data_IF_360433894879
#
_entry.id   IF_360433894879
#
_cell.length_a   1.000
_cell.length_b   1.000
_cell.length_c   1.000
_cell.angle_alpha   90.00
_cell.angle_beta   90.00
_cell.angle_gamma   90.00
#
_symmetry.space_group_name_H-M   'P 1'
#
loop_
_entity.id
_entity.type
_entity.pdbx_description
1 polymer ?
#
# COMPACT_ATOMS: atom_id res chain seq x y z
N UNK A 1 -13.62 5.96 -9.75
CA UNK A 1 -12.79 6.20 -9.35
C UNK A 1 -12.76 6.11 -7.73
N UNK A 2 -12.15 5.39 -7.00
CA UNK A 2 -12.32 4.92 -5.32
C UNK A 2 -11.68 6.38 -4.77
N UNK A 3 -12.70 7.01 -3.92
CA UNK A 3 -12.51 8.06 -3.59
C UNK A 3 -12.69 8.41 -1.94
N UNK A 4 -12.10 9.00 -0.99
CA UNK A 4 -12.21 9.23 0.24
C UNK A 4 -11.93 10.59 1.25
N UNK A 5 -12.98 11.02 2.10
CA UNK A 5 -13.09 12.30 2.38
C UNK A 5 -12.36 11.96 3.96
N UNK A 6 -11.15 12.91 3.50
CA UNK A 6 -9.70 12.18 5.14
C UNK A 6 -9.04 13.39 5.98
N UNK A 7 -9.60 12.90 7.29
CA UNK A 7 -9.03 14.01 7.70
C UNK A 7 -7.89 13.74 8.17
N UNK A 8 -6.69 12.62 8.48
CA UNK A 8 -5.25 12.48 7.92
C UNK A 8 -5.18 11.85 7.25
N UNK A 9 -3.55 11.16 7.17
CA UNK A 9 -3.09 10.58 5.65
C UNK A 9 -2.51 9.11 6.77
N UNK A 10 -3.21 9.01 7.97
CA UNK A 10 -3.01 7.80 7.97
C UNK A 10 -3.22 6.42 6.91
N UNK A 11 -2.65 5.59 6.72
CA UNK A 11 -3.23 4.26 6.14
C UNK A 11 -2.50 4.48 4.63
N UNK A 12 -2.54 6.16 3.78
CA UNK A 12 -1.76 6.05 2.39
C UNK A 12 -0.45 5.81 2.41
N UNK A 13 0.31 5.48 3.31
CA UNK A 13 1.68 5.47 2.49
C UNK A 13 2.28 6.54 1.95
N UNK A 14 1.91 7.14 2.10
CA UNK A 14 2.78 8.13 1.47
C UNK A 14 2.64 9.57 3.16
N UNK A 15 4.09 9.58 2.60
CA UNK A 15 4.62 10.52 4.30
C UNK A 15 4.59 11.69 3.74
N UNK A 16 3.38 12.48 3.82
CA UNK A 16 3.29 14.23 3.83
C UNK A 16 2.97 15.03 4.70
N UNK A 17 3.24 14.65 5.88
CA UNK A 17 3.27 15.88 7.10
C UNK A 17 3.95 16.75 6.82
N UNK A 18 5.50 16.88 6.16
CA UNK A 18 5.96 17.58 6.34
C UNK A 18 5.23 18.81 5.30
N UNK A 19 4.63 18.62 4.31
CA UNK A 19 3.38 19.36 3.43
C UNK A 19 2.54 19.95 4.31
N UNK A 20 2.00 18.87 5.13
CA UNK A 20 0.73 18.99 6.06
C UNK A 20 1.20 20.65 6.82
N UNK A 21 2.38 20.47 7.37
CA UNK A 21 3.23 21.64 8.86
C UNK A 21 3.54 22.60 7.78
N UNK A 22 3.98 22.57 6.26
CA UNK A 22 4.51 23.97 5.97
C UNK A 22 3.33 24.57 5.61
N UNK A 23 2.00 23.74 5.49
CA UNK A 23 0.61 24.36 4.68
C UNK A 23 0.13 25.10 5.94
N UNK A 24 -0.14 24.11 6.89
CA UNK A 24 -0.34 24.90 8.60
C UNK A 24 0.66 26.54 8.69
N UNK A 25 2.04 25.97 8.66
CA UNK A 25 2.67 27.45 8.63
C UNK A 25 2.21 28.63 8.04
N UNK A 26 1.47 28.54 6.89
CA UNK A 26 1.25 29.42 5.59
C UNK A 26 -0.19 29.81 6.28
N UNK A 27 -0.42 29.35 7.19
CA UNK A 27 -1.48 29.50 7.56
C UNK A 27 -2.92 28.74 6.97
N UNK A 28 -2.71 27.60 6.35
CA UNK A 28 -3.54 27.02 5.55
C UNK A 28 -4.72 26.11 6.60
N UNK A 29 -5.74 24.88 5.74
CA UNK A 29 -5.79 23.86 6.98
C UNK A 29 -5.29 22.45 5.68
N UNK A 30 -4.93 22.01 5.87
CA UNK A 30 -4.54 20.66 4.91
C UNK A 30 -5.60 19.47 4.71
N UNK A 31 -6.18 19.55 5.76
CA UNK A 31 -7.59 18.72 5.66
C UNK A 31 -8.80 19.01 6.50
N UNK A 32 -10.24 18.43 5.67
CA UNK A 32 -9.79 17.60 5.30
C UNK A 32 -9.60 17.56 3.66
N UNK A 33 -8.91 16.75 3.24
CA UNK A 33 -8.74 16.53 2.03
C UNK A 33 -9.64 14.96 0.99
N UNK A 34 -9.20 14.98 -0.17
CA UNK A 34 -10.04 14.23 -0.88
C UNK A 34 -8.85 13.22 -1.24
N UNK A 35 -8.90 11.94 -1.49
CA UNK A 35 -8.01 10.75 -1.26
C UNK A 35 -8.08 9.94 -2.53
N UNK A 36 -7.81 9.69 -3.47
CA UNK A 36 -8.06 8.84 -4.55
C UNK A 36 -6.99 7.43 -3.99
N UNK A 37 -7.37 6.62 -3.70
CA UNK A 37 -6.05 5.12 -3.47
C UNK A 37 -7.46 4.15 -3.22
N UNK A 38 -6.52 2.86 -3.52
CA UNK A 38 -6.32 1.62 -2.99
C UNK A 38 -6.22 1.98 -1.00
N UNK A 39 -7.79 1.66 -0.71
CA UNK A 39 -7.06 1.81 1.12
C UNK A 39 -6.23 1.07 1.25
N UNK A 40 -5.33 1.35 2.62
CA UNK A 40 -4.51 0.20 2.59
C UNK A 40 -3.20 -0.84 2.43
N UNK A 41 -3.15 0.22 0.97
CA UNK A 41 -2.18 -0.89 0.12
C UNK A 41 -1.50 0.02 -0.63
N UNK A 42 -0.21 0.09 -0.84
CA UNK A 42 1.18 1.08 -1.35
C UNK A 42 1.26 0.33 -2.71
N UNK A 43 0.39 -0.08 -3.07
CA UNK A 43 0.28 -0.75 -4.78
C UNK A 43 0.04 -0.36 -5.14
N UNK A 44 0.65 0.87 -6.94
CA UNK A 44 0.56 0.86 -7.79
C UNK A 44 -0.59 0.21 -9.01
N UNK A 45 -1.22 0.96 -9.09
CA UNK A 45 -2.55 0.40 -9.94
C UNK A 45 -3.91 1.84 -10.35
N UNK A 46 -4.21 1.41 -11.18
CA UNK A 46 -5.19 2.23 -11.88
C UNK A 46 -6.12 3.13 -10.78
N UNK A 47 -6.20 4.15 -10.80
CA UNK A 47 -6.95 5.73 -10.11
C UNK A 47 -7.88 5.40 -11.03
N UNK A 48 -8.25 6.17 -12.13
CA UNK A 48 -9.09 6.49 -13.20
C UNK A 48 -9.40 4.78 -13.66
N UNK A 49 -10.69 4.58 -13.04
CA UNK A 49 -11.73 3.21 -13.62
C UNK A 49 -12.48 3.93 -14.56
N UNK A 50 -11.37 3.66 -15.96
CA UNK A 50 -12.08 4.18 -16.77
C UNK A 50 -12.19 2.83 -18.34
N UNK A 51 -13.43 2.56 -18.79
CA UNK A 51 -13.32 2.28 -20.22
C UNK A 51 -12.92 2.88 -21.54
N UNK A 52 -13.32 4.30 -21.30
CA UNK A 52 -12.69 5.34 -22.14
C UNK A 52 -11.97 6.65 -21.78
N UNK A 53 -10.85 6.37 -22.08
CA UNK A 53 -9.37 7.36 -21.21
C UNK A 53 -10.29 8.92 -21.81
N UNK A 54 -10.89 9.15 -22.69
CA UNK A 54 -11.41 10.30 -23.23
C UNK A 54 -12.33 10.57 -21.50
N UNK A 55 -13.00 9.96 -20.84
CA UNK A 55 -13.38 10.64 -19.47
C UNK A 55 -13.07 11.04 -18.49
N UNK A 56 -11.36 10.79 -18.82
CA UNK A 56 -10.37 11.07 -17.43
C UNK A 56 -10.41 12.96 -17.04
N UNK A 57 -10.77 13.62 -18.09
CA UNK A 57 -10.52 14.84 -17.73
C UNK A 57 -12.12 15.26 -16.89
N UNK A 58 -13.18 14.78 -16.85
CA UNK A 58 -14.67 14.59 -16.35
C UNK A 58 -14.69 14.52 -15.01
N UNK A 59 -13.79 12.77 -14.85
CA UNK A 59 -13.61 12.56 -13.33
C UNK A 59 -12.75 13.29 -12.92
N UNK A 60 -11.83 13.56 -13.05
CA UNK A 60 -10.83 14.81 -12.28
C UNK A 60 -11.27 16.19 -11.89
N UNK A 61 -11.93 17.09 -13.25
CA UNK A 61 -12.85 18.06 -12.69
C UNK A 61 -13.90 17.12 -11.56
N UNK A 62 -14.49 16.11 -11.64
CA UNK A 62 -15.58 16.08 -10.86
C UNK A 62 -14.94 15.74 -9.27
N UNK A 63 -14.01 14.82 -8.86
CA UNK A 63 -13.26 15.03 -8.05
C UNK A 63 -12.81 16.46 -7.37
N UNK A 64 -12.65 17.64 -8.30
CA UNK A 64 -12.65 18.52 -7.68
C UNK A 64 -13.74 19.73 -7.34
N UNK A 65 -14.44 19.69 -8.65
CA UNK A 65 -16.11 19.79 -7.90
C UNK A 65 -16.62 19.12 -6.59
N UNK A 66 -15.88 18.29 -6.17
CA UNK A 66 -16.26 17.46 -4.97
C UNK A 66 -15.72 18.26 -3.48
N UNK A 67 -14.09 18.31 -3.77
CA UNK A 67 -13.39 18.78 -2.88
C UNK A 67 -14.15 20.29 -2.89
N UNK A 68 -14.23 21.52 -4.02
CA UNK A 68 -14.76 22.72 -3.58
C UNK A 68 -16.40 22.29 -2.70
N UNK A 69 -17.20 21.61 -3.14
CA UNK A 69 -18.42 21.73 -2.58
C UNK A 69 -18.48 21.09 -1.24
N UNK A 70 -17.04 20.25 -1.08
CA UNK A 70 -16.96 19.78 0.35
C UNK A 70 -16.55 20.56 1.84
N UNK A 71 -15.94 21.61 1.34
CA UNK A 71 -14.64 22.67 1.38
C UNK A 71 -13.37 21.67 2.16
N UNK A 72 -12.85 21.01 1.35
CA UNK A 72 -12.09 20.19 1.86
C UNK A 72 -10.72 20.74 0.55
N UNK A 73 -9.34 20.44 1.04
CA UNK A 73 -8.36 21.35 0.98
C UNK A 73 -7.78 21.20 -0.43
N UNK A 74 -7.78 19.71 -0.90
CA UNK A 74 -7.33 19.62 -2.13
C UNK A 74 -7.67 17.96 -2.25
N UNK A 75 -7.42 17.66 -3.56
CA UNK A 75 -7.47 16.48 -4.10
C UNK A 75 -6.17 15.69 -4.29
N UNK A 76 -5.91 14.28 -4.13
CA UNK A 76 -4.84 13.79 -3.92
C UNK A 76 -4.99 12.51 -4.77
N UNK A 77 -4.44 11.58 -5.47
CA UNK A 77 -3.85 10.50 -5.76
C UNK A 77 -2.67 9.79 -5.45
N UNK A 78 -2.89 8.49 -4.97
CA UNK A 78 -1.58 8.13 -4.47
C UNK A 78 -1.41 6.67 -5.32
N UNK A 79 -0.15 6.47 -5.70
CA UNK A 79 0.17 5.22 -6.58
C UNK A 79 -0.40 5.11 -7.70
N UNK A 80 -0.20 6.05 -8.32
CA UNK A 80 -0.80 5.97 -9.98
C UNK A 80 -0.03 4.92 -11.16
N UNK A 81 -0.88 4.18 -11.56
CA UNK A 81 -0.53 3.71 -12.89
C UNK A 81 0.50 4.60 -13.70
N UNK A 82 1.94 4.42 -14.02
CA UNK A 82 2.61 5.05 -14.88
C UNK A 82 2.15 5.87 -16.57
N UNK A 83 1.03 4.74 -16.90
CA UNK A 83 0.51 4.78 -17.99
C UNK A 83 -1.01 5.77 -17.61
N UNK A 84 -1.53 6.06 -16.37
CA UNK A 84 -2.38 7.41 -16.45
C UNK A 84 -1.73 8.42 -15.57
N UNK A 85 -0.51 8.56 -15.81
CA UNK A 85 0.40 10.10 -14.90
C UNK A 85 0.04 11.43 -16.35
N UNK A 86 -0.25 11.25 -17.26
CA UNK A 86 -0.39 11.70 -18.22
C UNK A 86 -1.94 12.47 -18.33
N UNK A 87 -2.97 11.85 -18.71
CA UNK A 87 -4.19 11.90 -17.69
C UNK A 87 -4.38 12.84 -16.96
N UNK A 88 -3.48 12.98 -15.64
CA UNK A 88 -3.66 13.38 -14.49
C UNK A 88 -3.13 14.68 -14.68
N UNK A 89 -1.76 15.12 -15.27
CA UNK A 89 -0.83 15.73 -15.55
C UNK A 89 -1.59 16.93 -16.64
N UNK A 90 -2.16 16.50 -17.81
CA UNK A 90 -3.34 17.03 -18.59
C UNK A 90 -4.34 17.45 -18.03
N UNK A 91 -4.65 17.21 -17.22
CA UNK A 91 -5.94 17.63 -15.93
C UNK A 91 -5.35 18.69 -15.21
N UNK A 92 -4.28 19.15 -14.97
CA UNK A 92 -3.46 20.31 -14.56
C UNK A 92 -3.51 19.91 -13.11
N UNK A 93 -3.24 18.48 -13.10
CA UNK A 93 -2.84 17.76 -11.58
C UNK A 93 -1.34 17.48 -11.46
N UNK A 94 -0.62 18.47 -10.23
CA UNK A 94 1.10 18.15 -10.09
C UNK A 94 1.83 16.66 -9.64
N UNK A 95 2.82 16.62 -10.53
CA UNK A 95 2.82 15.19 -9.89
C UNK A 95 3.79 15.01 -8.86
N UNK A 96 3.88 14.05 -7.64
CA UNK A 96 5.07 13.91 -6.77
C UNK A 96 5.56 12.96 -6.57
N UNK A 97 6.58 12.98 -6.63
CA UNK A 97 7.30 11.49 -6.80
C UNK A 97 7.66 10.93 -5.33
N UNK A 98 7.78 9.36 -5.02
CA UNK A 98 9.01 8.95 -3.44
C UNK A 98 9.25 8.35 -4.02
N UNK A 99 10.46 7.14 -3.35
CA UNK A 99 10.97 5.89 -3.77
C UNK A 99 10.06 4.83 -3.09
N UNK A 100 9.98 3.73 -3.54
CA UNK A 100 9.93 2.54 -3.22
C UNK A 100 10.56 1.21 -3.75
N UNK A 101 10.99 0.46 -2.75
CA UNK A 101 11.80 -0.51 -2.94
C UNK A 101 11.05 -1.68 -3.40
N UNK A 102 11.71 -2.30 -4.53
CA UNK A 102 10.82 -3.65 -5.21
C UNK A 102 11.92 -4.60 -5.19
N UNK A 103 11.89 -5.55 -4.82
CA UNK A 103 12.35 -6.47 -5.39
C UNK A 103 11.67 -7.50 -6.28
N UNK A 104 12.64 -7.70 -7.58
CA UNK A 104 12.07 -8.42 -9.00
C UNK A 104 12.80 -10.01 -9.08
N UNK A 105 12.16 -10.39 -9.01
CA UNK A 105 12.81 -11.79 -9.84
C UNK A 105 12.94 -11.89 -11.45
N UNK A 106 14.03 -11.88 -11.54
CA UNK A 106 15.27 -11.65 -12.97
C UNK A 106 15.28 -12.87 -13.32
N UNK A 107 14.52 -14.08 -13.27
CA UNK A 107 14.09 -15.41 -13.95
C UNK A 107 14.88 -16.46 -12.98
N UNK A 108 15.12 -16.14 -11.47
CA UNK A 108 15.81 -17.29 -10.39
C UNK A 108 14.56 -18.53 -10.46
N UNK A 109 14.93 -19.70 -10.10
CA UNK A 109 14.05 -20.37 -10.11
C UNK A 109 13.81 -21.34 -8.95
N UNK A 110 15.35 -20.85 -7.60
CA UNK A 110 15.39 -21.03 -6.70
C UNK A 110 15.98 -19.94 -5.37
N UNK A 111 16.02 -19.96 -4.44
CA UNK A 111 16.65 -19.12 -3.62
C UNK A 111 18.08 -19.39 -3.47
N UNK A 112 19.10 -20.53 -4.65
CA UNK A 112 20.52 -20.48 -4.28
C UNK A 112 20.79 -19.97 -5.93
N UNK A 113 19.65 -19.75 -6.71
CA UNK A 113 20.03 -19.06 -7.98
C UNK A 113 20.00 -17.62 -8.21
N UNK A 114 19.30 -17.46 -6.99
CA UNK A 114 19.04 -15.66 -6.61
C UNK A 114 20.36 -15.06 -5.64
N UNK A 115 21.10 -16.22 -5.05
CA UNK A 115 22.33 -15.86 -4.49
C UNK A 115 23.46 -15.92 -4.55
N UNK A 116 23.14 -16.60 -6.00
CA UNK A 116 24.25 -16.41 -7.03
C UNK A 116 24.12 -15.23 -7.61
N UNK A 117 23.34 -14.36 -7.72
CA UNK A 117 23.58 -12.94 -8.14
C UNK A 117 23.93 -12.01 -7.21
N UNK A 118 24.57 -12.61 -6.13
CA UNK A 118 25.00 -11.57 -5.34
C UNK A 118 26.75 -11.98 -4.68
N UNK A 119 27.12 -10.74 -4.22
CA UNK A 119 28.64 -10.61 -3.80
C UNK A 119 28.63 -11.93 -2.58
N UNK A 120 29.68 -12.56 -3.17
CA UNK A 120 30.47 -13.70 -1.91
C UNK A 120 29.65 -13.40 -0.66
N UNK A 121 29.98 -12.06 -0.35
CA UNK A 121 29.66 -11.60 1.07
C UNK A 121 28.59 -11.67 1.57
N UNK A 122 27.77 -10.92 0.82
CA UNK A 122 26.14 -10.89 0.55
C UNK A 122 25.55 -12.20 0.77
N UNK A 123 26.29 -12.95 0.13
CA UNK A 123 25.43 -14.56 -0.07
C UNK A 123 25.81 -15.08 0.81
N UNK A 124 27.13 -15.31 1.74
CA UNK A 124 27.47 -15.76 2.91
C UNK A 124 26.61 -15.21 4.07
N UNK A 125 26.65 -13.89 3.92
CA UNK A 125 25.97 -13.60 5.16
C UNK A 125 24.52 -13.86 5.29
N UNK A 126 23.66 -13.59 4.01
CA UNK A 126 22.29 -14.07 4.08
C UNK A 126 22.07 -15.17 4.35
N UNK A 127 22.79 -16.32 4.00
CA UNK A 127 22.76 -17.78 4.44
C UNK A 127 23.08 -18.10 6.35
N UNK A 128 24.05 -17.30 6.48
CA UNK A 128 23.96 -17.42 7.93
C UNK A 128 22.59 -16.99 8.85
N UNK A 129 22.14 -15.75 7.90
CA UNK A 129 21.30 -15.14 8.77
C UNK A 129 19.95 -15.91 8.51
N UNK A 130 19.62 -16.87 7.35
CA UNK A 130 18.28 -17.36 7.12
C UNK A 130 18.60 -18.80 8.04
N UNK A 131 19.96 -19.25 8.27
CA UNK A 131 20.43 -20.51 9.04
C UNK A 131 19.68 -20.62 10.31
N UNK A 132 20.59 -19.28 10.98
CA UNK A 132 20.05 -18.70 12.22
C UNK A 132 18.57 -18.52 12.21
N UNK A 133 18.06 -17.82 11.48
CA UNK A 133 16.83 -17.08 11.80
C UNK A 133 15.70 -18.54 11.98
N UNK A 134 15.98 -19.81 10.98
CA UNK A 134 15.09 -20.64 11.31
C UNK A 134 15.02 -21.88 11.91
N UNK A 135 16.41 -21.46 12.79
CA UNK A 135 16.89 -22.59 13.69
C UNK A 135 15.73 -22.79 14.51
N UNK A 136 15.16 -24.33 14.82
CA UNK A 136 14.50 -25.00 15.67
C UNK A 136 12.72 -24.22 15.52
N UNK A 137 12.90 -23.89 14.06
CA UNK A 137 11.60 -24.02 13.43
C UNK A 137 10.86 -24.72 12.59
N UNK A 138 9.46 -24.49 12.28
CA UNK A 138 9.06 -25.93 11.21
C UNK A 138 7.92 -24.31 10.75
N UNK A 139 8.61 -24.19 9.13
CA UNK A 139 8.09 -23.02 8.76
C UNK A 139 7.14 -23.64 7.79
N UNK A 140 5.77 -23.63 7.78
CA UNK A 140 4.60 -23.62 6.59
C UNK A 140 4.10 -23.10 5.75
N UNK A 141 3.82 -23.15 4.87
CA UNK A 141 2.91 -21.96 3.88
C UNK A 141 1.56 -22.42 3.78
N UNK A 142 0.45 -21.91 3.88
CA UNK A 142 -0.57 -21.91 4.15
C UNK A 142 -1.36 -21.46 3.63
N UNK A 143 -2.49 -22.29 2.00
CA UNK A 143 -3.22 -21.07 1.21
C UNK A 143 -4.70 -21.86 1.45
N UNK A 144 -5.35 -21.21 0.73
CA UNK A 144 -6.81 -21.79 0.82
C UNK A 144 -7.65 -22.23 1.86
N UNK A 145 -7.94 -23.79 2.04
CA UNK A 145 -8.62 -24.15 2.80
C UNK A 145 -7.41 -24.70 4.02
N UNK A 146 -6.17 -24.68 4.06
CA UNK A 146 -5.37 -24.83 4.64
C UNK A 146 -5.58 -23.67 6.37
N UNK A 147 -5.76 -22.14 5.74
CA UNK A 147 -5.94 -21.30 6.68
C UNK A 147 -7.35 -21.25 7.59
N UNK A 148 -7.36 -21.67 8.63
CA UNK A 148 -8.10 -21.53 9.46
C UNK A 148 -8.37 -20.03 10.47
N UNK A 149 -9.75 -19.81 10.81
CA UNK A 149 -9.61 -19.19 12.11
C UNK A 149 -8.77 -18.65 13.22
N UNK A 150 -8.36 -19.97 13.67
CA UNK A 150 -7.12 -19.87 14.32
C UNK A 150 -5.88 -19.38 14.54
N UNK A 151 -5.27 -19.40 12.59
CA UNK A 151 -4.02 -18.94 12.23
C UNK A 151 -4.60 -16.93 12.04
N UNK A 152 -5.69 -16.88 11.95
CA UNK A 152 -6.23 -15.49 11.28
C UNK A 152 -5.89 -15.00 13.08
N UNK A 153 -6.69 -15.63 14.15
CA UNK A 153 -6.44 -14.94 15.46
C UNK A 153 -5.05 -14.85 15.86
N UNK A 154 -4.07 -16.00 15.89
CA UNK A 154 -2.30 -15.72 15.52
C UNK A 154 -2.20 -14.88 14.82
N UNK A 155 -2.05 -14.41 14.05
CA UNK A 155 -1.67 -13.53 13.10
C UNK A 155 -2.22 -12.13 13.65
N UNK A 156 -3.14 -12.36 13.91
CA UNK A 156 -4.02 -10.62 14.57
C UNK A 156 -3.44 -10.14 15.87
N UNK A 157 -3.00 -11.14 16.19
CA UNK A 157 -1.73 -10.60 17.78
C UNK A 157 -0.30 -9.85 17.05
N UNK A 158 -0.07 -10.85 15.93
CA UNK A 158 1.42 -9.82 15.33
C UNK A 158 0.73 -8.59 14.64
N UNK A 159 -0.45 -8.45 13.76
CA UNK A 159 -0.82 -7.29 13.28
C UNK A 159 -0.58 -6.42 14.44
N UNK A 160 -1.52 -6.58 15.98
CA UNK A 160 -1.54 -5.51 16.37
C UNK A 160 -0.50 -5.49 17.48
N UNK A 161 0.23 -6.03 17.68
CA UNK A 161 1.78 -5.70 18.25
C UNK A 161 2.92 -5.03 16.98
N UNK A 162 2.86 -5.18 15.87
CA UNK A 162 3.93 -4.87 15.08
C UNK A 162 3.04 -3.34 14.92
N UNK A 163 1.49 -2.97 14.65
CA UNK A 163 0.86 -1.93 14.79
C UNK A 163 1.63 -0.77 15.61
N UNK A 164 1.38 -1.26 17.19
CA UNK A 164 1.57 -0.62 18.71
C UNK A 164 2.62 -0.11 18.47
N UNK A 165 4.09 -1.19 18.07
CA UNK A 165 5.05 -0.72 18.23
C UNK A 165 5.97 0.15 17.25
N UNK A 166 5.57 0.71 16.35
CA UNK A 166 5.88 1.43 15.46
C UNK A 166 5.18 2.30 15.06
N UNK A 167 3.59 2.85 14.76
CA UNK A 167 3.36 3.87 14.83
C UNK A 167 1.87 4.57 14.89
N UNK A 168 1.00 3.55 15.90
CA UNK A 168 0.13 3.47 16.24
C UNK A 168 -1.29 2.27 16.17
N UNK A 169 -2.32 2.46 15.97
CA UNK A 169 -3.14 1.34 15.62
C UNK A 169 -3.32 0.77 14.33
N UNK A 170 -3.96 -0.40 14.60
CA UNK A 170 -3.50 -1.27 13.37
C UNK A 170 -5.01 -0.76 12.23
N UNK A 171 -5.09 -0.72 11.19
CA UNK A 171 -5.73 -0.11 9.97
C UNK A 171 -7.24 -1.13 9.79
N UNK A 172 -6.59 -2.43 9.83
CA UNK A 172 -8.06 -3.34 9.86
C UNK A 172 -8.11 -4.35 10.71
N UNK A 173 -9.63 -4.59 10.62
CA UNK A 173 -10.02 -5.53 12.07
C UNK A 173 -9.77 -6.86 11.67
N UNK A 174 -10.15 -7.15 12.77
CA UNK A 174 -9.73 -8.93 12.67
C UNK A 174 -11.03 -9.85 11.77
N UNK A 175 -12.12 -8.93 11.89
CA UNK A 175 -13.20 -9.54 10.58
C UNK A 175 -12.28 -9.50 9.40
N UNK A 176 -11.58 -8.15 9.17
CA UNK A 176 -11.18 -7.84 7.67
C UNK A 176 -10.48 -8.93 6.84
N UNK A 177 -9.60 -10.42 8.27
CA UNK A 177 -9.09 -11.48 7.64
C UNK A 177 -9.80 -12.45 7.33
N UNK A 178 -10.47 -12.94 8.24
CA UNK A 178 -12.03 -13.67 8.29
C UNK A 178 -12.45 -13.24 6.70
N UNK A 179 -12.71 -12.32 6.26
CA UNK A 179 -13.07 -12.18 4.92
C UNK A 179 -12.04 -12.15 3.80
N UNK A 180 -10.77 -11.94 3.84
CA UNK A 180 -9.64 -12.08 3.09
C UNK A 180 -9.91 -13.83 2.88
N UNK A 181 -9.38 -14.48 3.41
CA UNK A 181 -9.54 -15.68 3.26
C UNK A 181 -10.68 -16.54 3.03
N UNK A 182 -12.32 -15.75 3.32
CA UNK A 182 -13.30 -16.88 2.58
C UNK A 182 -13.30 -16.20 1.28
N UNK A 183 -12.61 -14.77 0.50
CA UNK A 183 -13.37 -13.65 -0.79
C UNK A 183 -11.85 -14.43 -1.67
N UNK A 184 -10.84 -14.45 -1.13
CA UNK A 184 -9.45 -14.87 -1.49
C UNK A 184 -8.56 -15.57 -1.50
N UNK A 185 -8.54 -16.28 -0.41
CA UNK A 185 -8.17 -17.67 -0.03
C UNK A 185 -7.12 -18.06 -0.29
N UNK A 186 -7.10 -18.20 -1.99
CA UNK A 186 -6.48 -19.18 -2.93
C UNK A 186 -5.62 -17.84 -3.10
N UNK A 187 -5.60 -16.73 -3.14
CA UNK A 187 -4.71 -15.69 -3.63
C UNK A 187 -3.88 -15.24 -2.43
N UNK A 188 -3.87 -15.80 -0.82
CA UNK A 188 -3.34 -15.46 0.35
C UNK A 188 -2.17 -17.07 0.32
N UNK A 189 -0.93 -16.14 0.60
CA UNK A 189 0.01 -17.59 1.33
C UNK A 189 0.35 -16.73 2.67
N UNK A 190 0.02 -17.36 3.84
CA UNK A 190 0.23 -17.15 5.18
C UNK A 190 1.92 -18.31 5.26
N UNK A 191 2.52 -17.64 6.38
CA UNK A 191 3.52 -18.21 6.64
C UNK A 191 3.25 -18.24 7.60
#
# INVERSE_FOLDING_TARGET
MPSYAKGHSQGEYVFDHAWADAWHRAGGRYYPKLQIAAPFTPATGPRLLLSDPSLAAHLLKGAEAVCLQNKMSSAHATFIAPEQLPLFEAGGWMPRSDIQFHWLNRGYASFEDFLGALSSRKRKDLRKERAAACEGLTIKHLTASDITEAHWDAFWVFYQDTGQRKWGSPYLTREAFSLLGERMGERIVLI
#
